data_IF_557538071463
#
_entry.id   IF_557538071463
#
_cell.length_a   1.000
_cell.length_b   1.000
_cell.length_c   1.000
_cell.angle_alpha   90.00
_cell.angle_beta   90.00
_cell.angle_gamma   90.00
#
_symmetry.space_group_name_H-M   'P 1'
#
loop_
_entity.id
_entity.type
_entity.pdbx_description
1 polymer ?
#
# COMPACT_ATOMS: atom_id res chain seq x y z
N UNK A 1 13.95 14.93 -24.44
CA UNK A 1 13.14 15.03 -23.73
C UNK A 1 12.86 14.51 -22.33
N UNK A 2 12.91 14.93 -21.10
CA UNK A 2 13.25 14.09 -20.04
C UNK A 2 12.05 14.25 -19.46
N UNK A 3 11.62 13.07 -18.90
CA UNK A 3 10.39 13.33 -17.78
C UNK A 3 10.57 14.65 -16.40
N UNK A 4 11.43 14.64 -16.05
CA UNK A 4 12.31 15.38 -14.89
C UNK A 4 11.66 16.63 -15.57
N UNK A 5 12.08 17.47 -16.79
CA UNK A 5 11.59 18.64 -17.25
C UNK A 5 10.21 18.51 -17.26
N UNK A 6 9.36 18.09 -17.62
CA UNK A 6 8.08 17.64 -17.53
C UNK A 6 7.65 18.13 -15.76
N UNK A 7 8.05 17.32 -14.96
CA UNK A 7 8.14 17.47 -13.41
C UNK A 7 8.12 18.70 -12.75
N UNK A 8 9.50 19.61 -13.72
CA UNK A 8 9.47 21.13 -13.35
C UNK A 8 9.13 22.37 -13.57
N UNK A 9 7.97 21.97 -14.88
CA UNK A 9 7.24 22.34 -15.49
C UNK A 9 5.50 22.63 -14.83
N UNK A 10 5.28 21.09 -14.20
CA UNK A 10 3.77 20.73 -13.57
C UNK A 10 3.50 21.38 -12.15
N UNK A 11 4.51 22.39 -11.99
CA UNK A 11 4.59 23.22 -10.31
C UNK A 11 3.44 24.29 -10.25
N UNK A 12 2.72 24.62 -11.36
CA UNK A 12 1.64 25.64 -11.14
C UNK A 12 0.12 25.20 -12.39
N UNK A 13 -0.67 25.38 -12.34
CA UNK A 13 -2.06 25.32 -13.53
C UNK A 13 -1.40 25.82 -14.47
N UNK A 14 -1.09 26.96 -14.10
CA UNK A 14 -1.12 27.89 -15.27
C UNK A 14 0.24 27.43 -16.64
N UNK A 15 1.34 26.81 -16.02
CA UNK A 15 2.52 26.61 -16.64
C UNK A 15 1.74 25.54 -18.05
N UNK A 16 0.60 24.56 -17.26
CA UNK A 16 0.20 23.89 -18.41
C UNK A 16 -0.71 24.42 -19.17
N UNK A 17 -1.06 25.76 -19.32
CA UNK A 17 -2.13 26.66 -20.07
C UNK A 17 -1.14 26.82 -21.40
N UNK A 18 0.12 26.94 -21.42
CA UNK A 18 0.82 27.58 -22.10
C UNK A 18 2.26 25.92 -22.77
N UNK A 19 1.59 24.89 -22.55
CA UNK A 19 2.39 24.13 -22.89
C UNK A 19 1.51 23.57 -24.47
N UNK A 20 2.65 23.66 -25.86
CA UNK A 20 2.00 23.10 -27.63
C UNK A 20 2.80 22.19 -27.40
N UNK A 21 1.65 21.09 -28.46
CA UNK A 21 2.11 19.93 -28.71
C UNK A 21 2.53 20.28 -30.05
N UNK A 22 3.92 19.97 -30.67
CA UNK A 22 4.54 19.72 -32.32
C UNK A 22 4.12 18.62 -32.43
N UNK A 23 3.31 18.60 -33.56
CA UNK A 23 3.45 17.24 -34.16
C UNK A 23 4.34 17.39 -35.57
N UNK A 24 5.04 16.79 -36.34
CA UNK A 24 5.20 16.97 -37.34
C UNK A 24 5.52 18.25 -37.93
N UNK A 25 5.99 18.87 -37.55
CA UNK A 25 6.36 20.23 -37.04
C UNK A 25 5.65 21.49 -37.42
N UNK A 26 4.00 21.01 -37.38
CA UNK A 26 2.79 21.71 -37.44
C UNK A 26 2.22 21.74 -35.51
N UNK A 27 1.85 23.21 -35.02
CA UNK A 27 1.44 23.18 -33.39
C UNK A 27 -0.03 22.97 -33.44
N UNK A 28 -0.59 22.27 -32.89
CA UNK A 28 -1.78 21.65 -32.16
C UNK A 28 -2.54 22.24 -31.79
N UNK A 29 -3.90 22.99 -31.99
CA UNK A 29 -4.44 23.95 -31.03
C UNK A 29 -5.96 23.37 -31.55
N UNK A 30 -6.27 22.45 -30.56
CA UNK A 30 -7.37 21.51 -30.15
C UNK A 30 -8.07 21.02 -29.27
N UNK A 31 -8.86 20.88 -28.99
CA UNK A 31 -9.82 19.82 -27.47
C UNK A 31 -9.27 18.62 -26.77
N UNK A 32 -8.31 18.19 -28.00
CA UNK A 32 -7.36 17.12 -28.18
C UNK A 32 -5.84 17.41 -27.01
N UNK A 33 -5.58 19.11 -27.01
CA UNK A 33 -4.46 19.31 -26.49
C UNK A 33 -4.52 19.02 -24.77
N UNK A 34 -5.80 19.25 -24.37
CA UNK A 34 -6.22 19.22 -22.87
C UNK A 34 -6.27 17.53 -22.86
N UNK A 35 -6.60 16.78 -23.20
CA UNK A 35 -6.25 15.48 -23.34
C UNK A 35 -5.09 15.28 -23.07
N UNK A 36 -4.56 15.59 -24.24
CA UNK A 36 -2.61 14.78 -24.36
C UNK A 36 -2.16 15.76 -22.77
N UNK A 37 -2.27 16.82 -22.31
CA UNK A 37 -1.81 17.27 -21.28
C UNK A 37 -2.12 16.74 -19.94
N UNK A 38 -3.53 16.04 -20.10
CA UNK A 38 -4.24 15.28 -18.62
C UNK A 38 -3.28 14.09 -19.00
N UNK A 39 -3.15 13.44 -19.86
CA UNK A 39 -2.18 12.14 -20.23
C UNK A 39 -0.76 12.63 -20.15
N UNK A 40 0.20 13.14 -19.80
CA UNK A 40 1.05 14.09 -19.84
C UNK A 40 1.71 14.19 -18.46
N UNK A 41 0.53 14.29 -17.70
CA UNK A 41 0.58 15.01 -16.48
C UNK A 41 0.27 13.57 -15.43
N UNK A 42 -0.62 12.77 -16.31
CA UNK A 42 -0.34 11.28 -15.44
C UNK A 42 0.90 10.56 -15.95
N UNK A 43 1.07 10.61 -16.43
CA UNK A 43 2.54 9.83 -17.21
C UNK A 43 3.64 10.58 -16.26
N UNK A 44 3.79 11.83 -15.69
CA UNK A 44 5.07 12.34 -15.18
C UNK A 44 4.82 11.57 -13.51
N UNK A 45 3.22 11.34 -12.84
CA UNK A 45 3.22 10.54 -12.37
C UNK A 45 3.42 9.45 -12.09
N UNK A 46 3.45 9.12 -12.75
CA UNK A 46 3.93 7.51 -13.23
C UNK A 46 5.52 7.35 -13.93
N UNK A 47 6.17 7.04 -12.84
CA UNK A 47 7.34 6.82 -13.82
C UNK A 47 7.77 5.45 -14.97
N UNK A 48 8.09 5.64 -16.01
CA UNK A 48 7.77 5.19 -17.24
C UNK A 48 8.32 3.60 -17.14
N UNK A 49 9.15 3.06 -16.05
CA UNK A 49 9.42 2.02 -15.54
C UNK A 49 8.12 1.37 -15.09
N UNK A 50 7.49 2.04 -14.31
CA UNK A 50 6.19 1.71 -13.36
C UNK A 50 5.22 1.44 -14.61
N UNK A 51 4.95 2.43 -15.08
CA UNK A 51 3.70 2.15 -16.52
C UNK A 51 4.19 1.34 -17.33
N UNK A 52 5.01 1.08 -18.03
CA UNK A 52 5.25 -0.06 -19.13
C UNK A 52 5.10 -1.66 -17.98
N UNK A 53 5.87 -1.71 -16.52
CA UNK A 53 5.34 -2.76 -15.88
C UNK A 53 3.95 -2.83 -15.59
N UNK A 54 3.27 -1.86 -15.64
CA UNK A 54 1.74 -1.99 -15.33
C UNK A 54 0.88 -2.54 -16.33
N UNK A 55 1.54 -2.02 -17.67
CA UNK A 55 0.56 -2.40 -19.21
C UNK A 55 0.88 -4.07 -18.93
N UNK A 56 1.85 -4.91 -18.74
CA UNK A 56 2.02 -5.73 -19.07
C UNK A 56 1.24 -6.87 -18.07
N UNK A 57 1.06 -6.24 -16.75
CA UNK A 57 0.67 -7.21 -15.50
C UNK A 57 -0.96 -6.91 -15.58
N UNK A 58 -1.42 -8.08 -15.38
CA UNK A 58 -2.75 -8.35 -14.82
C UNK A 58 -3.64 -8.36 -13.44
N UNK A 59 -2.60 -8.29 -12.75
CA UNK A 59 -3.23 -8.00 -10.89
C UNK A 59 -2.27 -7.15 -10.19
N UNK A 60 -2.59 -6.18 -9.83
CA UNK A 60 -1.74 -4.96 -9.31
C UNK A 60 -2.15 -4.78 -7.95
N UNK A 61 -0.78 -4.70 -6.90
CA UNK A 61 -1.31 -4.49 -5.25
C UNK A 61 -0.41 -3.12 -5.39
N UNK A 62 -1.55 -2.14 -4.79
CA UNK A 62 -0.60 -0.76 -4.39
C UNK A 62 -0.48 -0.95 -2.81
N UNK A 63 0.75 -0.53 -2.18
CA UNK A 63 0.89 -0.21 -0.89
C UNK A 63 1.94 1.06 -0.88
N UNK A 64 2.12 1.04 0.43
CA UNK A 64 2.67 2.23 0.78
C UNK A 64 3.60 2.38 0.96
N UNK A 65 4.33 1.22 0.74
CA UNK A 65 5.91 0.85 0.31
C UNK A 65 6.42 -0.16 0.02
N UNK A 66 7.37 -0.89 -0.42
CA UNK A 66 7.91 -1.86 -1.14
C UNK A 66 8.17 -3.16 0.00
N UNK A 67 8.74 -2.22 0.90
CA UNK A 67 8.74 -2.98 2.67
C UNK A 67 7.34 -3.82 2.84
N UNK A 68 6.43 -2.70 2.56
CA UNK A 68 5.40 -3.36 3.15
C UNK A 68 4.96 -4.42 2.78
N UNK A 69 4.52 -4.86 1.70
CA UNK A 69 4.61 -6.18 0.60
C UNK A 69 5.57 -7.33 1.01
N UNK A 70 6.84 -7.01 1.32
CA UNK A 70 8.09 -7.79 2.00
C UNK A 70 7.73 -8.40 3.18
N UNK A 71 7.54 -7.53 4.16
CA UNK A 71 6.80 -7.65 5.40
C UNK A 71 5.31 -8.80 5.50
N UNK A 72 4.56 -8.59 5.23
CA UNK A 72 3.46 -9.25 5.07
C UNK A 72 3.89 -10.48 3.96
N UNK A 73 4.52 -10.72 3.20
CA UNK A 73 4.68 -11.75 1.92
C UNK A 73 5.73 -12.66 3.37
N UNK A 74 7.16 -12.23 4.11
CA UNK A 74 7.41 -13.42 4.97
C UNK A 74 6.83 -13.54 6.26
N UNK A 75 5.65 -12.78 6.95
CA UNK A 75 4.94 -13.00 7.85
C UNK A 75 3.53 -14.13 7.35
N UNK A 76 3.51 -14.21 5.93
CA UNK A 76 2.53 -15.15 5.45
C UNK A 76 3.37 -16.42 5.59
N UNK A 77 4.47 -16.32 5.10
CA UNK A 77 5.22 -17.73 4.70
C UNK A 77 5.81 -17.96 6.61
N UNK A 78 6.29 -17.50 7.38
CA UNK A 78 6.10 -17.94 8.60
C UNK A 78 4.71 -18.61 8.95
N UNK A 79 4.10 -18.07 8.88
CA UNK A 79 2.42 -18.82 9.45
C UNK A 79 2.12 -19.75 8.74
N UNK A 80 3.08 -20.08 7.31
CA UNK A 80 2.81 -21.73 7.16
C UNK A 80 1.81 -21.64 5.80
N UNK A 81 2.02 -20.49 5.26
CA UNK A 81 0.60 -20.22 4.17
C UNK A 81 1.53 -20.27 2.93
N UNK A 82 0.87 -21.23 1.77
CA UNK A 82 2.03 -20.96 0.05
C UNK A 82 1.47 -20.02 -0.07
N UNK A 83 2.82 -19.09 0.34
CA UNK A 83 3.18 -17.88 -0.70
C UNK A 83 3.09 -17.79 -2.02
N UNK A 84 3.12 -18.86 -2.65
CA UNK A 84 3.17 -19.12 -3.98
C UNK A 84 2.08 -18.82 -4.93
N UNK A 85 1.12 -19.07 -4.31
CA UNK A 85 0.13 -17.87 -4.71
C UNK A 85 -0.30 -17.10 -4.84
N UNK A 86 0.10 -15.81 -4.33
CA UNK A 86 0.41 -14.58 -4.66
C UNK A 86 1.83 -14.51 -5.90
N UNK A 87 2.57 -15.15 -6.24
CA UNK A 87 3.16 -15.09 -7.32
C UNK A 87 2.55 -14.59 -8.43
N UNK A 88 1.17 -14.34 -9.01
CA UNK A 88 0.72 -13.14 -9.78
C UNK A 88 0.09 -12.10 -9.59
N UNK A 89 0.74 -11.76 -8.26
CA UNK A 89 0.57 -9.75 -7.65
C UNK A 89 1.77 -9.34 -7.56
N UNK A 90 1.70 -7.85 -8.35
CA UNK A 90 3.08 -7.14 -8.14
C UNK A 90 2.54 -5.79 -7.64
N UNK A 91 3.99 -5.96 -6.46
CA UNK A 91 3.65 -4.54 -5.79
C UNK A 91 3.87 -3.07 -6.47
N UNK A 92 3.80 -2.62 -6.21
CA UNK A 92 3.71 -1.09 -6.97
C UNK A 92 3.70 -0.05 -6.04
N UNK A 93 4.54 0.89 -5.11
CA UNK A 93 4.44 1.79 -4.46
C UNK A 93 3.77 2.96 -4.51
N UNK A 94 3.26 2.99 -3.51
CA UNK A 94 1.89 4.38 -3.71
C UNK A 94 1.19 5.04 -2.14
N UNK A 95 1.65 6.50 -2.00
CA UNK A 95 1.25 6.46 -0.64
C UNK A 95 -0.42 6.36 -0.71
N UNK A 96 -0.78 5.70 0.90
CA UNK A 96 -2.37 6.17 1.22
C UNK A 96 -2.91 7.32 1.45
N UNK A 97 -1.86 8.01 1.70
CA UNK A 97 -2.15 10.02 1.87
C UNK A 97 -3.22 10.22 2.96
N UNK A 98 -3.66 9.52 3.93
CA UNK A 98 -4.16 10.24 4.85
C UNK A 98 -4.05 11.55 5.51
N UNK A 99 -4.41 12.25 5.03
CA UNK A 99 -4.40 13.59 5.91
C UNK A 99 -5.86 13.80 6.77
N UNK A 100 -5.07 14.02 7.88
CA UNK A 100 -6.02 14.29 9.02
C UNK A 100 -6.87 15.63 8.96
N UNK A 101 -6.13 16.65 8.11
CA UNK A 101 -6.73 18.13 7.81
C UNK A 101 -7.79 17.98 6.55
N UNK A 102 -8.17 16.74 5.93
CA UNK A 102 -8.49 16.74 4.88
C UNK A 102 -9.46 15.76 4.92
N UNK A 103 -9.53 14.68 5.76
CA UNK A 103 -9.87 13.34 5.64
C UNK A 103 -9.75 12.31 4.59
N UNK A 104 -9.24 12.36 3.39
CA UNK A 104 -9.13 12.23 2.53
C UNK A 104 -8.14 10.73 2.77
N UNK A 105 -9.16 9.71 2.80
CA UNK A 105 -7.84 8.35 3.37
C UNK A 105 -8.17 7.72 1.65
N UNK A 106 -7.07 7.23 1.47
CA UNK A 106 -6.57 6.22 0.13
C UNK A 106 -7.03 7.47 -1.18
N UNK A 107 -7.12 8.66 -1.28
CA UNK A 107 -7.20 9.30 -2.48
C UNK A 107 -6.01 9.34 -3.31
N UNK A 108 -4.87 10.08 -3.04
CA UNK A 108 -3.45 9.36 -3.88
C UNK A 108 -3.44 7.92 -4.46
N UNK A 109 -3.97 6.77 -3.88
CA UNK A 109 -3.67 5.81 -4.71
C UNK A 109 -5.17 5.47 -5.90
N UNK A 110 -6.71 6.44 -5.27
CA UNK A 110 -7.65 6.44 -6.21
C UNK A 110 -7.23 7.44 -7.49
N UNK A 111 -6.41 8.31 -7.42
CA UNK A 111 -6.31 8.97 -8.57
C UNK A 111 -5.21 8.47 -9.07
N UNK A 112 -4.19 7.67 -8.79
CA UNK A 112 -3.48 7.22 -9.49
C UNK A 112 -3.74 6.25 -10.76
N UNK A 113 -4.82 5.07 -9.43
CA UNK A 113 -5.53 3.97 -10.57
C UNK A 113 -6.22 4.86 -11.70
N UNK A 114 -7.17 5.80 -11.24
CA UNK A 114 -7.56 6.75 -12.22
C UNK A 114 -6.93 6.98 -13.18
N UNK A 115 -5.46 7.11 -13.20
CA UNK A 115 -4.54 7.60 -14.36
C UNK A 115 -3.80 6.69 -14.80
N UNK A 116 -3.76 5.91 -14.48
CA UNK A 116 -3.38 4.10 -14.95
C UNK A 116 -4.48 3.55 -16.17
N UNK A 117 -5.54 4.08 -15.73
CA UNK A 117 -6.88 3.44 -16.28
C UNK A 117 -7.22 4.15 -17.51
N UNK A 118 -6.87 5.63 -17.75
CA UNK A 118 -7.08 6.17 -18.67
C UNK A 118 -6.05 6.69 -19.69
N UNK A 119 -4.91 6.05 -19.29
CA UNK A 119 -3.55 5.82 -20.49
C UNK A 119 -3.54 4.65 -21.12
N UNK A 120 -3.56 3.62 -20.09
CA UNK A 120 -3.57 2.11 -20.38
C UNK A 120 -4.75 1.56 -21.66
N UNK A 121 -4.51 1.88 -22.64
CA UNK A 121 -5.09 1.97 -23.92
C UNK A 121 -5.31 0.23 -24.22
N UNK A 122 -4.54 -0.92 -23.94
CA UNK A 122 -4.36 -2.24 -24.21
C UNK A 122 -4.70 -3.35 -23.08
N UNK A 123 -5.55 -2.49 -22.13
CA UNK A 123 -6.09 -3.36 -20.67
C UNK A 123 -5.93 -4.72 -20.48
N UNK A 124 -4.67 -4.52 -20.10
CA UNK A 124 -4.54 -6.16 -19.11
C UNK A 124 -4.47 -6.43 -17.80
N UNK A 125 -4.82 -5.08 -17.03
CA UNK A 125 -4.61 -4.84 -15.71
C UNK A 125 -6.69 -5.35 -15.51
N UNK A 126 -6.83 -6.52 -14.68
CA UNK A 126 -8.26 -7.27 -14.64
C UNK A 126 -8.12 -6.55 -13.30
N UNK A 127 -7.51 -6.58 -11.73
CA UNK A 127 -7.91 -6.77 -10.26
C UNK A 127 -6.47 -5.43 -9.95
N UNK A 128 -6.57 -4.77 -9.24
CA UNK A 128 -5.90 -3.38 -8.31
C UNK A 128 -6.55 -4.09 -7.05
N UNK A 129 -5.51 -4.20 -6.06
CA UNK A 129 -5.64 -4.10 -4.87
C UNK A 129 -5.08 -3.16 -4.04
N UNK A 130 -5.78 -2.10 -3.69
CA UNK A 130 -4.87 -1.23 -2.69
C UNK A 130 -4.77 -1.40 -1.52
N UNK A 131 -3.90 -1.63 -1.16
CA UNK A 131 -3.79 -2.07 0.64
C UNK A 131 -3.15 -0.95 1.01
N UNK A 132 -3.80 -0.61 2.50
CA UNK A 132 -3.80 0.87 3.22
C UNK A 132 -2.98 0.46 4.19
N UNK A 133 -2.05 1.70 4.91
CA UNK A 133 -2.25 1.25 6.43
C UNK A 133 -3.32 2.23 7.17
N UNK A 134 -3.63 2.00 8.11
CA UNK A 134 -5.10 2.75 8.78
C UNK A 134 -4.35 3.59 9.54
N UNK A 135 -3.45 3.58 9.97
CA UNK A 135 -3.10 5.15 10.88
C UNK A 135 -4.19 5.50 11.73
N UNK A 136 -4.57 6.49 11.80
CA UNK A 136 -5.85 6.91 12.31
C UNK A 136 -7.33 7.14 12.26
N UNK A 137 -7.19 6.70 10.47
CA UNK A 137 -8.34 6.70 10.08
C UNK A 137 -9.64 5.65 10.48
N UNK A 138 -11.04 5.99 10.88
CA UNK A 138 -12.20 5.04 11.19
C UNK A 138 -12.46 4.76 10.30
N UNK A 139 -12.02 3.42 9.92
CA UNK A 139 -12.40 2.56 9.16
C UNK A 139 -13.50 1.70 10.02
N UNK A 140 -14.50 1.22 8.93
CA UNK A 140 -15.59 0.27 9.04
C UNK A 140 -15.44 -0.44 8.37
N UNK A 141 -15.11 -1.99 7.92
CA UNK A 141 -14.86 -3.25 7.58
C UNK A 141 -16.36 -4.23 7.42
N UNK A 142 -16.22 -4.16 6.53
CA UNK A 142 -16.94 -5.86 5.55
C UNK A 142 -17.15 -6.83 6.51
N UNK A 143 -17.70 -7.78 6.15
CA UNK A 143 -17.75 -8.86 6.60
C UNK A 143 -16.60 -9.68 6.99
N UNK A 144 -15.82 -9.74 5.68
CA UNK A 144 -14.52 -10.64 5.70
C UNK A 144 -13.37 -9.95 6.48
N UNK A 145 -13.87 -8.76 7.18
CA UNK A 145 -12.51 -7.87 8.10
C UNK A 145 -11.60 -7.46 6.95
N UNK A 146 -11.50 -7.08 6.20
CA UNK A 146 -10.22 -6.47 5.29
C UNK A 146 -10.69 -5.37 4.03
N UNK A 147 -11.98 -5.79 3.80
CA UNK A 147 -12.42 -4.48 2.83
C UNK A 147 -12.92 -3.63 3.81
N UNK A 148 -12.83 -2.27 3.06
CA UNK A 148 -13.50 -1.24 3.88
C UNK A 148 -15.19 -0.78 2.86
N UNK A 149 -15.69 -0.70 4.50
CA UNK A 149 -17.48 -1.03 3.89
C UNK A 149 -17.91 0.72 3.83
N UNK A 150 -18.85 1.59 2.63
CA UNK A 150 -19.49 1.95 3.32
C UNK A 150 -19.20 3.61 2.92
N UNK A 151 -17.82 3.77 2.40
CA UNK A 151 -17.41 4.98 2.63
C UNK A 151 -17.44 5.87 1.06
N UNK A 152 -17.11 6.96 1.23
CA UNK A 152 -17.31 7.65 0.05
C UNK A 152 -16.49 6.91 -0.99
N UNK A 153 -15.05 6.56 -1.21
CA UNK A 153 -14.23 5.97 -1.36
C UNK A 153 -15.06 5.01 -2.25
N UNK A 154 -15.95 4.11 -1.85
CA UNK A 154 -16.42 3.09 -2.60
C UNK A 154 -17.47 3.58 -4.04
N UNK A 155 -17.80 4.77 -3.51
CA UNK A 155 -18.54 5.24 -5.15
C UNK A 155 -17.63 5.69 -6.30
N UNK A 156 -16.19 6.01 -5.20
CA UNK A 156 -15.63 6.50 -6.54
C UNK A 156 -14.52 5.35 -7.34
N UNK A 157 -14.67 4.39 -6.14
CA UNK A 157 -13.93 2.63 -6.22
C UNK A 157 -15.10 2.71 -7.97
N UNK A 158 -16.89 2.42 -7.05
CA UNK A 158 -17.72 1.77 -8.26
C UNK A 158 -17.93 2.46 -9.98
N UNK A 159 -17.17 3.60 -10.04
CA UNK A 159 -17.54 4.54 -11.06
C UNK A 159 -15.98 4.05 -11.65
N UNK A 160 -14.79 4.24 -11.50
CA UNK A 160 -13.98 3.73 -12.29
C UNK A 160 -13.85 1.97 -12.72
N UNK A 161 -14.13 0.98 -11.78
CA UNK A 161 -14.86 -0.30 -12.32
C UNK A 161 -15.76 -0.05 -13.32
N UNK A 162 -16.91 0.29 -13.20
CA UNK A 162 -17.75 0.48 -14.34
C UNK A 162 -17.37 0.94 -15.45
N UNK A 163 -16.78 2.08 -15.81
CA UNK A 163 -15.89 2.71 -16.60
C UNK A 163 -14.94 2.03 -17.33
N UNK A 164 -14.72 0.92 -16.64
CA UNK A 164 -13.26 0.09 -17.05
C UNK A 164 -13.30 -1.38 -17.25
N UNK A 165 -14.20 -1.76 -16.38
CA UNK A 165 -14.18 -3.31 -16.71
C UNK A 165 -12.95 -3.79 -15.64
N UNK A 166 -12.41 -2.95 -14.95
CA UNK A 166 -11.90 -3.84 -13.97
C UNK A 166 -12.50 -4.25 -12.33
N UNK A 167 -11.37 -4.81 -11.37
CA UNK A 167 -11.82 -4.97 -10.19
C UNK A 167 -11.01 -4.38 -9.28
N UNK A 168 -11.48 -3.20 -8.52
CA UNK A 168 -10.75 -2.73 -7.92
C UNK A 168 -11.14 -2.75 -5.80
N UNK A 169 -10.24 -3.36 -5.53
CA UNK A 169 -10.41 -3.80 -3.57
C UNK A 169 -9.82 -2.65 -3.23
N UNK A 170 -10.19 -1.94 -2.20
CA UNK A 170 -9.84 -1.14 -0.93
C UNK A 170 -9.66 -2.14 0.24
N UNK A 171 -8.48 -2.57 0.33
CA UNK A 171 -7.81 -3.03 1.55
C UNK A 171 -7.08 -2.34 2.87
N UNK A 172 -7.60 -2.47 4.55
CA UNK A 172 -7.03 -1.45 5.65
C UNK A 172 -6.46 -2.93 6.75
N UNK A 173 -5.39 -2.62 6.87
CA UNK A 173 -4.92 -3.24 7.74
C UNK A 173 -5.57 -2.96 9.32
N UNK A 174 -5.76 -4.10 9.70
CA UNK A 174 -6.73 -3.70 11.34
C UNK A 174 -5.91 -2.94 12.57
N UNK A 175 -5.00 -3.28 12.02
CA UNK A 175 -3.82 -2.52 12.76
C UNK A 175 -3.35 -1.03 12.41
N UNK A 176 -2.38 -0.06 13.03
CA UNK A 176 -1.94 1.17 12.33
C UNK A 176 -1.33 0.71 11.13
N UNK A 177 -0.49 0.20 11.15
CA UNK A 177 0.51 -0.02 10.15
C UNK A 177 0.74 -1.60 10.05
N UNK A 178 1.35 -2.00 8.94
CA UNK A 178 2.10 -3.40 8.33
C UNK A 178 2.81 -3.77 9.84
N UNK A 179 3.73 -2.62 10.40
CA UNK A 179 4.95 -2.90 11.06
C UNK A 179 4.29 -3.30 12.44
N UNK A 180 2.80 -3.40 12.68
CA UNK A 180 2.34 -3.44 14.05
C UNK A 180 2.39 -4.98 14.30
N UNK A 181 2.34 -5.73 13.15
CA UNK A 181 2.44 -7.07 12.86
C UNK A 181 3.94 -7.67 13.51
N UNK A 182 4.52 -7.27 12.91
CA UNK A 182 6.44 -7.24 13.43
C UNK A 182 6.13 -8.01 15.26
N UNK A 183 5.16 -6.88 16.07
CA UNK A 183 4.90 -7.14 17.65
C UNK A 183 5.06 -8.72 18.02
N UNK A 184 6.04 -9.18 18.75
CA UNK A 184 5.87 -10.31 18.70
C UNK A 184 6.50 -10.59 20.29
N UNK A 185 5.76 -11.02 21.38
CA UNK A 185 6.66 -11.22 22.15
C UNK A 185 7.66 -11.92 22.78
N UNK A 186 7.93 -12.79 21.73
CA UNK A 186 8.99 -13.88 21.56
C UNK A 186 10.05 -12.98 21.31
N UNK A 187 9.71 -12.54 19.29
CA UNK A 187 11.32 -11.80 19.20
C UNK A 187 11.29 -10.68 20.03
N UNK A 188 10.90 -9.81 20.48
CA UNK A 188 11.07 -8.45 20.77
C UNK A 188 11.83 -8.60 22.47
N UNK A 189 11.60 -9.96 23.33
CA UNK A 189 12.34 -10.26 24.17
C UNK A 189 13.51 -11.11 23.84
N UNK A 190 13.74 -11.30 22.86
CA UNK A 190 15.42 -12.03 22.24
C UNK A 190 15.88 -10.39 21.97
N UNK A 191 15.16 -9.46 21.59
CA UNK A 191 15.91 -8.17 21.36
C UNK A 191 15.95 -6.95 22.73
N UNK A 192 15.81 -7.37 23.63
CA UNK A 192 15.61 -6.79 24.41
C UNK A 192 14.49 -5.71 25.52
N UNK A 193 13.33 -5.59 24.00
CA UNK A 193 12.38 -4.49 23.90
C UNK A 193 11.19 -4.73 24.57
N UNK A 194 11.13 -5.92 24.84
CA UNK A 194 9.71 -6.31 25.91
C UNK A 194 9.33 -5.54 26.73
N UNK A 195 10.30 -5.58 27.67
CA UNK A 195 10.16 -4.27 29.12
C UNK A 195 9.36 -2.84 28.57
N UNK A 196 9.79 -2.76 27.73
CA UNK A 196 9.40 -1.22 26.72
C UNK A 196 8.59 -1.26 26.54
N UNK A 197 8.15 -2.07 25.91
CA UNK A 197 6.52 -2.07 25.46
C UNK A 197 5.87 -2.44 26.40
N UNK A 198 6.23 -3.23 26.58
CA UNK A 198 4.65 -3.85 28.02
C UNK A 198 4.90 -2.87 29.37
N UNK A 199 5.42 -2.47 29.43
CA UNK A 199 5.81 -1.68 30.97
C UNK A 199 6.08 -0.05 30.42
N UNK A 200 6.40 0.26 29.14
CA UNK A 200 5.77 1.89 28.80
C UNK A 200 5.42 2.26 27.86
N UNK A 201 4.70 1.57 26.92
CA UNK A 201 3.94 1.68 25.43
C UNK A 201 2.82 1.10 25.98
N UNK A 202 2.34 0.00 26.48
CA UNK A 202 0.89 -0.58 26.75
C UNK A 202 0.81 -0.67 28.00
N UNK A 203 -0.75 -0.46 28.14
CA UNK A 203 -1.23 -0.74 30.07
C UNK A 203 -1.75 -1.75 29.76
N UNK A 204 -1.36 -2.53 31.24
CA UNK A 204 -1.30 -3.54 32.01
C UNK A 204 -2.39 -4.72 31.28
N UNK A 205 -3.11 -4.26 31.05
CA UNK A 205 -4.27 -5.47 30.45
C UNK A 205 -4.27 -5.31 28.72
N UNK A 206 -3.17 -5.00 28.36
CA UNK A 206 -2.77 -5.14 26.88
C UNK A 206 -1.74 -5.53 26.46
N UNK A 207 -0.85 -6.74 27.63
CA UNK A 207 0.32 -6.41 27.30
C UNK A 207 0.65 -7.59 26.05
N UNK A 208 1.67 -7.89 25.56
CA UNK A 208 2.14 -8.80 24.39
C UNK A 208 2.15 -9.98 25.24
N UNK A 209 2.13 -11.21 24.93
CA UNK A 209 2.36 -12.63 26.14
C UNK A 209 2.65 -13.62 25.14
N UNK A 210 3.35 -14.66 25.87
CA UNK A 210 4.14 -15.37 24.55
C UNK A 210 2.50 -16.45 24.35
N UNK A 211 2.56 -16.69 22.71
CA UNK A 211 1.74 -17.58 22.24
C UNK A 211 0.84 -16.50 21.46
N UNK A 212 0.96 -15.54 21.60
CA UNK A 212 -0.65 -14.89 22.07
C UNK A 212 -0.07 -13.47 20.63
N UNK A 213 -0.88 -13.40 19.53
CA UNK A 213 -0.86 -12.43 18.44
C UNK A 213 -0.76 -11.09 19.29
N UNK A 214 -1.35 -11.09 20.33
CA UNK A 214 -1.95 -9.49 20.91
C UNK A 214 -2.82 -8.71 19.94
N UNK A 215 -4.02 -9.36 19.63
CA UNK A 215 -5.03 -8.91 18.62
C UNK A 215 -6.08 -7.83 19.67
N UNK A 216 -5.50 -6.70 20.20
CA UNK A 216 -6.63 -5.92 21.10
C UNK A 216 -6.06 -4.62 20.79
N UNK A 217 -6.88 -3.44 20.90
CA UNK A 217 -6.88 -2.09 20.58
C UNK A 217 -5.69 -1.76 21.17
N UNK A 218 -5.02 -1.92 21.85
CA UNK A 218 -3.82 -0.89 22.62
C UNK A 218 -2.47 -0.84 21.37
N UNK A 219 -2.53 -2.58 21.50
CA UNK A 219 -1.54 -2.89 20.39
C UNK A 219 -1.98 -2.43 18.95
N UNK A 220 -3.01 -2.73 18.15
CA UNK A 220 -3.16 -2.29 17.54
C UNK A 220 -3.23 -0.94 16.77
N UNK A 221 -3.17 0.19 17.87
CA UNK A 221 -3.02 1.56 17.30
C UNK A 221 -1.35 1.83 17.59
N UNK A 222 -0.90 0.83 18.50
CA UNK A 222 0.57 1.57 19.21
C UNK A 222 1.30 2.06 18.14
N UNK A 223 1.90 3.13 17.85
CA UNK A 223 3.48 3.22 17.24
C UNK A 223 4.56 2.93 17.46
N UNK A 224 4.82 1.63 16.48
CA UNK A 224 6.01 0.48 17.14
C UNK A 224 7.40 1.35 16.49
N UNK A 225 7.27 2.55 15.64
CA UNK A 225 9.00 2.63 14.56
C UNK A 225 9.99 2.43 15.47
N UNK A 226 9.81 3.38 16.97
CA UNK A 226 10.69 3.92 17.80
C UNK A 226 11.40 2.13 18.61
N UNK A 227 11.12 0.82 18.18
CA UNK A 227 11.30 -0.42 18.72
C UNK A 227 11.66 -1.08 17.28
N UNK A 228 10.90 -1.37 16.67
CA UNK A 228 10.43 -1.93 15.35
C UNK A 228 11.89 -1.27 14.34
N UNK A 229 11.97 -0.64 14.11
CA UNK A 229 12.63 0.21 13.09
C UNK A 229 14.31 -0.44 13.52
N UNK A 230 14.55 0.38 14.79
CA UNK A 230 15.93 -0.25 15.44
C UNK A 230 16.32 -1.28 15.13
N UNK A 231 15.58 -2.92 15.17
CA UNK A 231 15.73 -3.56 15.08
C UNK A 231 16.01 -4.07 13.50
N UNK A 232 15.06 -3.45 12.38
CA UNK A 232 14.82 -4.05 11.11
C UNK A 232 15.60 -3.31 10.35
N UNK A 233 15.58 -1.86 10.37
CA UNK A 233 16.28 -0.68 9.68
C UNK A 233 18.04 -1.23 9.98
N UNK A 234 19.04 -0.40 8.78
CA UNK A 234 19.95 -0.09 9.21
C UNK A 234 20.32 1.29 8.74
N UNK A 235 21.32 2.28 9.66
CA UNK A 235 21.31 3.56 9.35
C UNK A 235 21.66 3.77 8.04
N UNK A 236 20.86 5.33 7.60
CA UNK A 236 20.92 5.69 6.21
C UNK A 236 20.50 4.49 5.26
N UNK A 237 19.78 3.51 5.25
CA UNK A 237 19.52 2.61 4.05
C UNK A 237 18.24 2.25 4.04
N UNK A 238 17.35 2.26 5.90
CA UNK A 238 16.26 2.29 6.21
C UNK A 238 16.20 0.61 6.47
N UNK A 239 14.61 -0.02 5.58
CA UNK A 239 14.60 -1.38 5.50
C UNK A 239 16.13 -2.58 5.35
N UNK A 240 16.56 -3.04 6.28
CA UNK A 240 17.39 -3.85 6.19
C UNK A 240 17.04 -5.64 6.02
N UNK A 241 16.55 -6.11 4.52
CA UNK A 241 16.17 -7.55 4.38
C UNK A 241 16.90 -8.46 5.02
N UNK A 242 18.09 -8.74 5.47
CA UNK A 242 18.28 -9.44 6.48
C UNK A 242 18.28 -9.47 7.56
N UNK A 243 18.17 -8.07 8.34
CA UNK A 243 18.04 -8.02 9.46
C UNK A 243 15.98 -8.81 9.78
N UNK A 244 15.31 -8.25 8.63
CA UNK A 244 13.82 -8.33 9.04
C UNK A 244 13.59 -9.93 8.63
N UNK A 245 14.70 -10.65 7.86
CA UNK A 245 14.13 -12.12 7.85
C UNK A 245 14.61 -12.86 9.29
N UNK A 246 15.84 -12.21 9.78
CA UNK A 246 16.26 -12.73 11.08
C UNK A 246 15.43 -12.47 12.40
N UNK A 247 14.79 -11.54 12.48
CA UNK A 247 13.90 -10.99 13.45
C UNK A 247 12.69 -12.00 13.05
N UNK A 248 11.74 -11.83 12.07
CA UNK A 248 10.67 -13.01 11.74
C UNK A 248 10.86 -14.58 12.18
N UNK A 249 12.10 -15.11 11.71
CA UNK A 249 12.81 -16.02 12.21
C UNK A 249 12.40 -16.72 13.66
N UNK A 250 12.52 -15.15 14.64
CA UNK A 250 12.16 -15.66 16.08
C UNK A 250 10.81 -15.50 16.37
N UNK A 251 9.89 -15.14 15.33
CA UNK A 251 8.30 -14.96 15.82
C UNK A 251 7.66 -16.31 15.70
N UNK A 252 7.03 -16.72 16.64
CA UNK A 252 6.38 -17.95 16.76
C UNK A 252 5.18 -17.98 15.82
N UNK A 253 4.54 -19.06 14.87
CA UNK A 253 3.46 -19.08 14.61
C UNK A 253 2.29 -18.23 15.11
N UNK A 254 2.25 -18.77 16.31
CA UNK A 254 1.13 -18.54 17.46
C UNK A 254 1.14 -16.82 17.38
N UNK A 255 2.34 -16.25 17.43
CA UNK A 255 2.38 -14.74 17.63
C UNK A 255 2.01 -13.78 16.35
N UNK A 256 2.11 -14.42 15.12
CA UNK A 256 1.31 -13.75 14.20
C UNK A 256 0.13 -13.89 13.97
N UNK A 257 -0.68 -12.59 13.62
CA UNK A 257 -2.01 -12.22 13.81
C UNK A 257 -2.76 -12.87 13.07
N UNK A 258 -3.95 -13.66 13.48
CA UNK A 258 -4.94 -13.38 11.92
C UNK A 258 -5.37 -12.85 10.89
N UNK A 259 -4.74 -11.41 11.37
CA UNK A 259 -5.19 -10.87 9.99
C UNK A 259 -4.26 -10.36 8.78
N UNK A 260 -3.25 -11.37 8.78
CA UNK A 260 -2.30 -11.74 7.76
C UNK A 260 -2.88 -12.99 7.10
N UNK A 261 -3.79 -13.35 7.69
CA UNK A 261 -4.30 -15.04 7.32
C UNK A 261 -5.53 -14.63 6.25
N UNK A 262 -5.87 -13.48 7.09
CA UNK A 262 -7.07 -13.06 6.21
C UNK A 262 -7.25 -12.49 4.90
N UNK A 263 -6.11 -11.43 5.40
CA UNK A 263 -5.34 -10.87 4.18
C UNK A 263 -4.61 -11.75 2.77
N UNK A 264 -4.28 -12.72 3.27
CA UNK A 264 -3.79 -13.85 2.38
C UNK A 264 -4.92 -14.24 1.69
N UNK A 265 -6.15 -14.79 2.49
CA UNK A 265 -7.00 -15.68 1.74
C UNK A 265 -7.66 -14.72 1.40
N UNK A 266 -8.19 -13.57 1.56
CA UNK A 266 -9.05 -12.33 0.68
C UNK A 266 -8.17 -12.32 -0.96
N UNK A 267 -7.20 -11.63 -0.87
CA UNK A 267 -6.11 -12.09 -2.45
C UNK A 267 -6.06 -12.93 -3.01
N UNK A 268 -5.81 -14.57 -2.32
CA UNK A 268 -5.42 -15.69 -2.79
C UNK A 268 -7.26 -15.98 -3.82
N UNK A 269 -8.25 -15.86 -2.69
CA UNK A 269 -9.72 -15.96 -3.33
C UNK A 269 -9.63 -15.10 -4.42
N UNK A 270 -9.73 -13.89 -4.86
CA UNK A 270 -9.90 -13.01 -5.78
C UNK A 270 -9.21 -13.18 -6.99
N UNK A 271 -7.70 -13.77 -6.78
CA UNK A 271 -6.79 -14.10 -7.92
C UNK A 271 -7.60 -15.67 -8.92
N UNK A 272 -8.36 -16.12 -8.19
CA UNK A 272 -9.37 -17.27 -9.13
C UNK A 272 -9.97 -16.42 -9.80
#
# INVERSE_FOLDING_TARGET
TTTHLLDSITATDNDFKNLKIVDKGKIKEDDKIKTIIERLSVLTRISDVQFEVCRKLENIVLMDDYNDWTIFYALAKKKGLDVSKLDGLHAIKQSSGYDNLNQEFAKPKIEWINSLLNVNTDKKVKRIFMICDKDEAPITYQKDGVQVNGSEYSKHIAKLENKNKNKIYLLVWKRREIKNYLLSYTALTHHGFIEKINNGDLPANSYLKENDPGDNSAISRLNVKHCITKIIDSDGIGLDISKLYSYIELIPPAEISEDIVNMYNFLVEKLK
#
